data_IF_264004425848
#
_entry.id   IF_264004425848
#
_cell.length_a   1.000
_cell.length_b   1.000
_cell.length_c   1.000
_cell.angle_alpha   90.00
_cell.angle_beta   90.00
_cell.angle_gamma   90.00
#
_symmetry.space_group_name_H-M   'P 1'
#
loop_
_entity.id
_entity.type
_entity.pdbx_description
1 polymer ?
#
# COMPACT_ATOMS: atom_id res chain seq x y z
N UNK A 1 -8.82 -14.12 -0.65
CA UNK A 1 -7.22 -13.91 -0.20
C UNK A 1 -6.23 -14.60 -0.18
N UNK A 2 -5.40 -14.36 -0.28
CA UNK A 2 -4.18 -15.15 -0.33
C UNK A 2 -3.34 -15.82 1.07
N UNK A 3 -3.58 -17.30 0.70
CA UNK A 3 -3.14 -18.03 1.95
C UNK A 3 -2.16 -17.24 3.15
N UNK A 4 -1.17 -16.55 2.47
CA UNK A 4 -0.15 -15.24 3.84
C UNK A 4 -0.94 -14.33 3.96
N UNK A 5 -1.60 -14.11 3.87
CA UNK A 5 -2.94 -12.66 3.72
C UNK A 5 -4.10 -13.64 5.23
N UNK A 6 -3.81 -14.49 4.85
CA UNK A 6 -5.16 -15.18 5.81
C UNK A 6 -4.38 -15.69 7.12
N UNK A 7 -3.44 -16.02 7.19
CA UNK A 7 -2.24 -16.11 8.23
C UNK A 7 -1.66 -14.71 8.93
N UNK A 8 -1.81 -13.89 8.24
CA UNK A 8 -1.66 -12.61 8.98
C UNK A 8 -2.72 -11.67 9.44
N UNK A 9 -4.08 -12.14 9.27
CA UNK A 9 -4.85 -11.99 9.58
C UNK A 9 -5.02 -12.52 11.03
N UNK A 10 -5.28 -13.98 10.79
CA UNK A 10 -5.57 -14.45 11.68
C UNK A 10 -4.31 -14.69 13.04
N UNK A 11 -3.46 -13.79 13.05
CA UNK A 11 -2.15 -13.59 14.02
C UNK A 11 -2.89 -12.38 14.48
N UNK A 12 -3.24 -11.36 13.84
CA UNK A 12 -3.16 -9.35 14.54
C UNK A 12 -4.63 -9.53 15.19
N UNK A 13 -5.59 -10.47 14.58
CA UNK A 13 -6.95 -10.25 15.07
C UNK A 13 -7.38 -10.37 16.07
N UNK A 14 -6.69 -11.61 17.10
CA UNK A 14 -6.84 -11.93 18.27
C UNK A 14 -6.31 -10.80 19.13
N UNK A 15 -4.89 -10.23 18.54
CA UNK A 15 -4.57 -9.55 19.75
C UNK A 15 -4.48 -8.32 19.69
N UNK A 16 -5.37 -7.42 18.83
CA UNK A 16 -5.72 -6.30 18.27
C UNK A 16 -7.70 -5.77 19.33
N UNK A 17 -8.15 -7.53 19.30
CA UNK A 17 -9.71 -7.58 19.87
C UNK A 17 -9.19 -7.47 21.53
N UNK A 18 -8.11 -8.42 21.76
CA UNK A 18 -7.51 -8.00 23.34
C UNK A 18 -6.72 -7.10 23.81
N UNK A 19 -6.45 -6.00 22.57
CA UNK A 19 -5.94 -4.76 22.91
C UNK A 19 -6.98 -3.87 23.34
N UNK A 20 -7.91 -3.99 22.91
CA UNK A 20 -9.07 -3.74 22.58
C UNK A 20 -10.15 -3.58 24.01
N UNK A 21 -9.70 -4.71 24.39
CA UNK A 21 -10.65 -5.13 25.74
C UNK A 21 -9.22 -4.62 27.01
N UNK A 22 -8.12 -4.07 26.63
CA UNK A 22 -7.29 -3.57 27.71
C UNK A 22 -7.71 -2.49 27.95
N UNK A 23 -7.75 -2.10 26.73
CA UNK A 23 -8.02 -0.17 26.56
C UNK A 23 -9.65 -0.02 27.28
N UNK A 24 -10.75 -1.01 27.05
CA UNK A 24 -11.66 -0.43 27.29
C UNK A 24 -12.09 -1.32 29.48
N UNK A 25 -10.96 -1.51 29.44
CA UNK A 25 -11.18 -2.41 30.74
C UNK A 25 -12.38 -3.64 31.08
N UNK A 26 -12.79 -4.33 29.97
CA UNK A 26 -13.61 -5.21 29.58
C UNK A 26 -13.52 -6.63 30.43
N UNK A 27 -14.03 -7.22 31.15
CA UNK A 27 -13.88 -8.54 32.10
C UNK A 27 -14.90 -9.28 30.75
N UNK A 28 -14.24 -10.72 30.76
CA UNK A 28 -12.76 -11.00 30.89
C UNK A 28 -11.73 -10.71 30.07
N UNK A 29 -10.59 -10.62 30.73
CA UNK A 29 -9.32 -10.19 29.76
C UNK A 29 -8.16 -10.98 30.25
N UNK A 30 -7.74 -11.54 28.78
CA UNK A 30 -6.36 -12.73 29.47
C UNK A 30 -5.74 -11.90 29.86
N UNK A 31 -5.15 -10.42 29.32
CA UNK A 31 -4.04 -9.85 29.69
C UNK A 31 -4.54 -8.33 30.69
N UNK A 32 -3.69 -8.29 31.86
CA UNK A 32 -4.45 -7.24 32.82
C UNK A 32 -3.42 -5.96 32.05
N UNK A 33 -2.11 -6.17 31.47
CA UNK A 33 -1.63 -4.84 31.33
C UNK A 33 -1.31 -5.03 29.63
N UNK A 34 -1.17 -3.95 28.70
CA UNK A 34 -0.33 -3.94 27.66
C UNK A 34 0.98 -4.44 27.49
N UNK A 35 2.08 -4.14 28.55
CA UNK A 35 2.97 -4.96 28.43
C UNK A 35 2.99 -6.50 28.57
N UNK A 36 2.12 -7.13 29.35
CA UNK A 36 1.86 -8.50 29.11
C UNK A 36 1.74 -9.42 27.72
N UNK A 37 0.72 -8.35 27.07
CA UNK A 37 0.39 -8.49 25.95
C UNK A 37 1.54 -8.22 24.84
N UNK A 38 1.76 -7.58 24.64
CA UNK A 38 3.44 -7.50 24.19
C UNK A 38 4.73 -8.59 24.11
N UNK A 39 4.88 -8.94 25.65
CA UNK A 39 5.69 -9.77 25.88
C UNK A 39 5.42 -11.27 25.55
N UNK A 40 3.91 -11.75 25.54
CA UNK A 40 3.41 -12.83 25.04
C UNK A 40 3.40 -13.14 23.65
N UNK A 41 2.96 -12.13 22.84
CA UNK A 41 2.85 -12.20 20.99
C UNK A 41 4.77 -12.27 20.82
N UNK A 42 5.82 -11.32 21.62
CA UNK A 42 7.03 -10.83 21.35
C UNK A 42 6.89 -9.83 20.03
N UNK A 43 6.09 -8.80 20.40
CA UNK A 43 5.96 -7.89 19.77
C UNK A 43 6.15 -6.19 20.34
N UNK A 44 6.67 -5.20 19.46
CA UNK A 44 6.77 -3.87 20.60
C UNK A 44 5.47 -2.85 20.61
N UNK A 45 5.45 -2.69 21.43
CA UNK A 45 4.30 -1.52 21.94
C UNK A 45 3.73 -0.66 20.81
N UNK A 46 4.88 -0.40 19.79
CA UNK A 46 5.22 0.72 18.89
C UNK A 46 4.58 0.07 17.67
N UNK A 47 4.34 -1.50 17.08
CA UNK A 47 3.80 -1.73 16.37
C UNK A 47 2.46 -2.13 16.75
N UNK A 48 2.30 -2.70 17.97
CA UNK A 48 0.97 -2.70 18.17
C UNK A 48 -0.29 -1.90 18.06
N UNK A 49 0.23 -0.38 18.35
CA UNK A 49 -0.42 1.19 18.08
C UNK A 49 -0.31 1.20 16.53
N UNK A 50 0.63 0.82 15.83
CA UNK A 50 0.68 1.10 14.53
C UNK A 50 -0.18 0.53 13.90
N UNK A 51 -0.46 -0.85 14.35
CA UNK A 51 -1.63 -1.93 13.58
C UNK A 51 -2.91 -1.48 14.08
N UNK A 52 -3.40 -1.38 15.41
CA UNK A 52 -4.75 -0.84 15.89
C UNK A 52 -5.13 0.25 15.40
N UNK A 53 -4.14 1.46 15.16
CA UNK A 53 -4.71 2.70 14.30
C UNK A 53 -4.84 2.48 13.26
N UNK A 54 -4.63 1.44 12.18
CA UNK A 54 -4.73 0.86 10.89
C UNK A 54 -5.98 0.39 10.63
N UNK A 55 -6.47 -0.30 11.48
CA UNK A 55 -7.43 -1.57 12.14
C UNK A 55 -8.65 -0.55 12.48
N UNK A 56 -8.45 0.68 13.33
CA UNK A 56 -9.63 2.06 13.26
C UNK A 56 -9.92 2.23 12.36
N UNK A 57 -9.09 2.89 11.78
CA UNK A 57 -9.42 3.99 10.63
C UNK A 57 -10.08 3.09 9.35
N UNK A 58 -9.62 1.52 9.31
CA UNK A 58 -9.76 0.69 8.58
C UNK A 58 -11.68 0.29 8.77
N UNK A 59 -12.07 0.84 9.72
CA UNK A 59 -13.51 0.12 10.39
C UNK A 59 -13.17 -1.44 10.97
N UNK A 60 -12.22 -1.59 10.91
CA UNK A 60 -12.43 -2.97 12.06
C UNK A 60 -12.20 -4.34 10.85
N UNK A 61 -11.91 -4.17 9.88
CA UNK A 61 -12.31 -4.83 8.55
C UNK A 61 -11.18 -5.61 9.15
N UNK A 62 -11.10 -6.87 8.45
CA UNK A 62 -9.67 -7.74 7.97
C UNK A 62 -8.94 -7.43 6.89
N UNK A 63 -9.52 -7.15 5.84
CA UNK A 63 -8.58 -6.58 4.42
C UNK A 63 -7.81 -5.11 5.24
N UNK A 64 -8.23 -4.32 6.23
CA UNK A 64 -7.42 -3.02 6.62
C UNK A 64 -6.20 -3.06 7.46
N UNK A 65 -5.74 -4.39 7.92
CA UNK A 65 -4.84 -5.44 8.17
C UNK A 65 -3.85 -5.24 7.09
N UNK A 66 -4.19 -5.69 5.77
CA UNK A 66 -3.36 -6.55 5.42
C UNK A 66 -2.52 -5.20 4.81
N UNK A 67 -0.93 -5.25 4.18
CA UNK A 67 -0.22 -4.27 4.16
C UNK A 67 -0.81 -3.46 2.97
N UNK A 68 -0.74 -2.43 2.24
CA UNK A 68 -1.27 -1.65 1.19
C UNK A 68 0.00 -2.17 0.26
N UNK A 69 -0.49 -2.34 -0.87
CA UNK A 69 0.58 -1.91 -2.41
C UNK A 69 1.72 -1.46 -2.10
N UNK A 70 2.94 -1.81 -1.94
CA UNK A 70 4.21 -1.36 -1.59
C UNK A 70 4.26 -0.31 -3.36
N UNK A 71 4.58 0.74 -3.75
CA UNK A 71 5.02 1.09 -4.87
C UNK A 71 4.27 2.47 -5.36
N UNK A 72 4.69 3.05 -6.49
CA UNK A 72 3.80 4.15 -7.13
C UNK A 72 2.21 3.49 -7.20
N UNK A 73 1.40 4.25 -7.22
CA UNK A 73 0.33 3.69 -8.41
C UNK A 73 0.03 3.85 -9.49
N UNK A 74 0.12 2.58 -9.51
CA UNK A 74 0.02 2.52 -10.97
C UNK A 74 -0.97 3.56 -12.51
N UNK A 75 0.03 3.89 -12.91
CA UNK A 75 -0.39 4.90 -13.87
C UNK A 75 -0.03 6.15 -13.22
N UNK A 76 0.05 6.79 -12.22
CA UNK A 76 0.21 8.03 -11.55
C UNK A 76 1.81 8.80 -12.38
N UNK A 77 2.65 8.21 -12.44
CA UNK A 77 4.14 8.52 -12.87
C UNK A 77 4.87 7.91 -14.01
N UNK A 78 3.95 7.29 -14.57
CA UNK A 78 4.49 6.46 -16.19
C UNK A 78 3.38 7.47 -16.69
N UNK A 79 4.42 7.64 -17.74
CA UNK A 79 3.16 7.88 -19.50
C UNK A 79 1.95 6.88 -19.63
N UNK A 80 0.93 7.60 -19.97
CA UNK A 80 -0.11 6.70 -20.69
C UNK A 80 0.41 5.76 -21.90
N UNK A 81 -0.13 4.36 -21.62
CA UNK A 81 0.25 3.18 -22.36
C UNK A 81 0.32 3.72 -24.11
N UNK A 82 -0.86 4.74 -24.26
CA UNK A 82 -1.38 4.64 -25.75
C UNK A 82 -0.42 6.08 -26.24
N UNK A 83 0.06 7.06 -25.49
CA UNK A 83 1.36 7.49 -25.67
C UNK A 83 2.42 7.21 -26.29
N UNK A 84 3.00 6.09 -25.10
CA UNK A 84 3.97 5.06 -25.52
C UNK A 84 4.01 4.71 -26.81
N UNK A 85 2.85 4.14 -27.03
CA UNK A 85 2.94 2.85 -28.44
C UNK A 85 2.75 3.73 -29.67
N UNK A 86 2.53 5.68 -29.60
CA UNK A 86 2.57 6.46 -31.10
C UNK A 86 3.72 6.97 -30.88
N UNK A 87 4.68 7.00 -29.62
CA UNK A 87 6.01 7.52 -29.79
C UNK A 87 6.70 6.22 -30.56
N UNK A 88 7.36 5.30 -29.73
CA UNK A 88 6.99 3.94 -30.86
C UNK A 88 7.14 3.57 -31.46
N UNK A 89 5.95 3.84 -32.74
CA UNK A 89 5.40 3.83 -34.10
C UNK A 89 5.74 4.67 -34.64
N UNK A 90 6.16 6.24 -34.45
CA UNK A 90 6.77 7.29 -34.75
C UNK A 90 8.47 6.77 -35.01
N UNK A 91 9.14 6.59 -33.79
CA UNK A 91 10.65 6.17 -33.90
C UNK A 91 10.49 5.02 -34.77
N UNK A 92 9.81 3.82 -35.01
CA UNK A 92 9.88 2.93 -36.16
C UNK A 92 9.95 3.45 -37.63
N UNK A 93 9.06 4.31 -38.05
CA UNK A 93 8.51 4.96 -38.81
C UNK A 93 9.84 6.14 -39.74
N UNK A 94 10.29 6.89 -38.73
CA UNK A 94 10.97 7.86 -38.88
C UNK A 94 12.50 7.82 -38.71
N UNK A 95 12.55 6.88 -37.89
CA UNK A 95 14.30 6.63 -37.13
C UNK A 95 14.52 7.48 -36.11
N UNK A 96 13.96 8.61 -36.29
CA UNK A 96 14.43 9.71 -35.52
C UNK A 96 15.22 9.94 -33.93
N UNK A 97 15.84 10.64 -33.78
CA UNK A 97 16.45 10.65 -31.97
C UNK A 97 15.08 11.08 -30.92
N UNK A 98 15.52 10.37 -29.59
CA UNK A 98 15.03 10.95 -28.37
C UNK A 98 14.48 11.94 -28.78
N UNK A 99 15.40 12.99 -28.53
CA UNK A 99 14.89 14.32 -28.51
C UNK A 99 13.83 15.15 -29.30
N UNK A 100 14.15 14.87 -30.72
CA UNK A 100 13.29 15.11 -32.02
C UNK A 100 12.01 14.54 -31.75
N UNK A 101 12.16 13.39 -31.20
CA UNK A 101 10.61 12.34 -31.25
C UNK A 101 9.53 13.72 -29.85
N UNK A 102 10.52 13.56 -28.70
CA UNK A 102 10.07 14.67 -27.41
C UNK A 102 9.37 15.67 -28.22
N UNK A 103 10.19 16.74 -28.72
CA UNK A 103 9.80 17.78 -29.53
C UNK A 103 8.58 17.67 -30.47
N UNK A 104 8.88 16.65 -31.53
CA UNK A 104 7.44 16.30 -32.35
C UNK A 104 6.28 16.30 -31.36
N UNK A 105 6.19 15.94 -30.20
CA UNK A 105 5.40 14.87 -29.56
C UNK A 105 4.59 16.19 -28.47
N UNK A 106 5.62 17.08 -27.97
CA UNK A 106 5.29 18.24 -26.89
C UNK A 106 4.14 18.90 -27.43
N UNK A 107 3.91 19.63 -28.56
CA UNK A 107 2.66 20.33 -28.62
C UNK A 107 1.07 19.44 -28.71
N UNK A 108 1.30 18.00 -29.04
CA UNK A 108 0.52 17.35 -28.64
C UNK A 108 0.29 16.26 -27.64
N UNK A 109 0.91 16.21 -26.70
CA UNK A 109 0.58 15.48 -25.29
C UNK A 109 0.97 16.84 -24.31
N UNK A 110 1.79 17.80 -24.43
CA UNK A 110 1.84 18.70 -23.49
C UNK A 110 2.68 18.02 -22.07
N UNK A 111 1.96 18.22 -21.52
CA UNK A 111 2.44 17.67 -19.37
C UNK A 111 2.57 16.19 -19.52
N UNK A 112 2.03 15.80 -20.60
CA UNK A 112 1.83 14.06 -20.75
C UNK A 112 2.94 13.32 -21.33
N UNK A 113 3.76 14.32 -22.00
CA UNK A 113 4.96 13.83 -22.77
C UNK A 113 5.72 13.36 -21.74
N UNK A 114 6.62 12.39 -22.64
CA UNK A 114 7.62 11.69 -22.02
C UNK A 114 9.20 12.72 -21.71
N UNK A 115 9.83 12.80 -20.93
CA UNK A 115 11.11 13.78 -20.71
C UNK A 115 11.59 12.36 -21.97
N UNK A 116 12.74 13.03 -22.60
CA UNK A 116 14.07 12.79 -23.04
C UNK A 116 14.61 11.46 -22.82
#
# INVERSE_FOLDING_TARGET
MKISQQIFVKRWKPILEEYEKIQNKVIPRSFRLVKELCLAHYISNKELRRYYRKWQEGKKQDVSLLPAKIGAKPGSRRTPKEIERNIMKAYRRFGSNRYELVLLFKPYYLDKTPSP
#
